data_IF_576538851181
#
_entry.id   IF_576538851181
#
_cell.length_a   1.000
_cell.length_b   1.000
_cell.length_c   1.000
_cell.angle_alpha   90.00
_cell.angle_beta   90.00
_cell.angle_gamma   90.00
#
_symmetry.space_group_name_H-M   'P 1'
#
loop_
_entity.id
_entity.type
_entity.pdbx_description
1 polymer ?
#
# COMPACT_ATOMS: atom_id res chain seq x y z
N UNK A 1 -26.57 -11.66 17.38
CA UNK A 1 -27.34 -10.92 18.29
C UNK A 1 -27.56 -9.63 17.66
N UNK A 2 -28.51 -9.21 16.62
CA UNK A 2 -29.10 -7.93 16.57
C UNK A 2 -29.21 -6.99 17.70
N UNK A 3 -29.21 -6.13 18.18
CA UNK A 3 -29.10 -5.73 18.95
C UNK A 3 -29.91 -4.32 18.60
N UNK A 4 -31.03 -3.51 19.33
CA UNK A 4 -31.88 -2.75 18.52
C UNK A 4 -31.12 -1.48 18.96
N UNK A 5 -31.79 -0.48 18.33
CA UNK A 5 -30.89 0.86 17.56
C UNK A 5 -30.17 1.38 19.16
N UNK A 6 -31.23 1.17 20.30
CA UNK A 6 -31.06 2.24 21.19
C UNK A 6 -30.14 1.34 22.11
N UNK A 7 -29.62 -0.46 22.30
CA UNK A 7 -28.88 -1.40 23.34
C UNK A 7 -27.73 -0.68 22.42
N UNK A 8 -27.64 -0.52 21.22
CA UNK A 8 -26.38 -0.35 19.97
C UNK A 8 -26.00 0.42 20.69
N UNK A 9 -26.77 1.63 20.72
CA UNK A 9 -26.42 3.24 21.47
C UNK A 9 -25.78 3.16 23.01
N UNK A 10 -26.64 2.49 23.66
CA UNK A 10 -26.30 2.56 24.89
C UNK A 10 -24.06 1.65 25.24
N UNK A 11 -24.56 0.63 24.32
CA UNK A 11 -23.16 0.06 24.17
C UNK A 11 -22.13 0.42 23.59
N UNK A 12 -22.24 1.67 22.77
CA UNK A 12 -21.25 2.23 21.83
C UNK A 12 -21.08 3.52 22.91
N UNK A 13 -21.95 3.92 23.67
CA UNK A 13 -21.43 5.28 24.39
C UNK A 13 -20.94 4.59 25.97
N UNK A 14 -21.30 3.67 26.23
CA UNK A 14 -20.91 2.36 27.23
C UNK A 14 -19.25 2.07 27.10
N UNK A 15 -18.99 2.07 25.82
CA UNK A 15 -17.62 1.29 24.87
C UNK A 15 -16.46 2.27 24.94
N UNK A 16 -17.10 3.89 24.90
CA UNK A 16 -16.26 4.96 24.50
C UNK A 16 -16.26 6.11 25.65
N UNK A 17 -16.97 5.91 27.00
CA UNK A 17 -16.80 6.24 28.56
C UNK A 17 -15.68 5.67 29.33
N UNK A 18 -15.15 4.57 28.90
CA UNK A 18 -13.93 3.61 29.03
C UNK A 18 -12.93 4.61 28.64
N UNK A 19 -13.05 5.42 27.18
CA UNK A 19 -11.55 6.18 27.30
C UNK A 19 -11.76 7.41 27.65
N UNK A 20 -11.31 7.49 28.84
CA UNK A 20 -10.92 8.91 29.52
C UNK A 20 -9.96 9.72 28.82
N UNK A 21 -10.08 11.02 28.21
CA UNK A 21 -9.50 12.04 28.16
C UNK A 21 -10.37 13.03 26.49
N UNK A 22 -11.21 13.19 26.68
CA UNK A 22 -11.85 14.49 26.06
C UNK A 22 -13.37 14.69 26.36
N UNK A 23 -13.89 15.06 27.52
CA UNK A 23 -14.92 15.42 27.50
C UNK A 23 -15.85 15.99 26.45
N UNK A 24 -16.02 15.96 25.44
CA UNK A 24 -16.71 16.95 24.43
C UNK A 24 -17.03 16.14 23.20
N UNK A 25 -17.22 14.29 23.53
CA UNK A 25 -17.28 13.75 22.43
C UNK A 25 -18.82 13.43 22.42
N UNK A 26 -19.96 14.39 21.78
CA UNK A 26 -21.13 14.16 21.39
C UNK A 26 -21.08 12.93 20.39
N UNK A 27 -22.51 12.44 20.54
CA UNK A 27 -22.76 10.70 19.94
C UNK A 27 -21.91 10.66 18.38
N UNK A 28 -21.76 11.58 17.46
CA UNK A 28 -20.88 11.41 16.12
C UNK A 28 -19.48 10.81 16.64
N UNK A 29 -18.66 11.33 17.23
CA UNK A 29 -17.18 10.50 18.38
C UNK A 29 -17.34 9.72 18.28
N UNK A 30 -18.08 9.04 19.24
CA UNK A 30 -18.11 7.37 19.32
C UNK A 30 -18.23 6.67 17.95
N UNK A 31 -19.00 6.95 17.17
CA UNK A 31 -19.63 6.65 15.92
C UNK A 31 -18.17 6.58 15.05
N UNK A 32 -17.73 7.43 14.68
CA UNK A 32 -16.11 7.95 14.11
C UNK A 32 -15.14 6.69 14.69
N UNK A 33 -15.09 6.91 15.81
CA UNK A 33 -14.20 5.86 16.83
C UNK A 33 -14.38 4.15 16.52
N UNK A 34 -15.84 3.58 16.24
CA UNK A 34 -16.45 2.46 16.18
C UNK A 34 -16.04 2.11 14.19
N UNK A 35 -16.48 3.60 13.47
CA UNK A 35 -16.08 3.52 12.22
C UNK A 35 -14.35 2.92 12.15
N UNK A 36 -13.68 3.83 13.00
CA UNK A 36 -12.56 3.34 12.76
C UNK A 36 -11.81 1.65 12.75
N UNK A 37 -12.85 1.05 14.03
CA UNK A 37 -13.01 -0.25 14.28
C UNK A 37 -12.75 -0.95 13.23
N UNK A 38 -13.93 -0.55 12.50
CA UNK A 38 -14.31 -1.37 11.19
C UNK A 38 -13.84 -0.78 9.97
N UNK A 39 -12.33 -0.29 10.12
CA UNK A 39 -11.79 0.16 9.26
C UNK A 39 -12.62 1.17 7.95
N UNK A 40 -13.33 1.94 8.50
CA UNK A 40 -13.87 2.67 7.46
C UNK A 40 -13.13 4.08 8.11
N UNK A 41 -13.31 5.48 7.45
CA UNK A 41 -12.32 6.79 7.25
C UNK A 41 -13.78 7.77 8.20
N UNK A 42 -13.59 8.20 8.82
CA UNK A 42 -14.71 9.65 8.97
C UNK A 42 -14.11 10.73 9.02
N UNK A 43 -14.52 11.27 8.66
CA UNK A 43 -14.16 12.98 8.77
C UNK A 43 -15.64 13.99 9.13
N UNK A 44 -15.10 14.63 9.77
CA UNK A 44 -16.15 15.19 10.16
C UNK A 44 -16.49 16.70 9.14
N UNK A 45 -17.17 17.14 9.02
CA UNK A 45 -17.55 18.26 8.57
C UNK A 45 -18.88 18.98 8.97
N UNK A 46 -18.47 20.51 9.08
CA UNK A 46 -19.71 21.19 9.53
C UNK A 46 -20.67 21.58 8.32
N UNK A 47 -21.69 21.15 8.53
CA UNK A 47 -22.08 21.91 6.94
C UNK A 47 -23.05 22.86 7.64
N UNK A 48 -23.69 24.64 7.14
CA UNK A 48 -24.48 25.22 7.31
C UNK A 48 -26.01 24.80 7.25
N UNK A 49 -26.77 24.57 7.64
CA UNK A 49 -28.18 24.15 7.79
C UNK A 49 -28.88 25.61 6.33
N UNK A 50 -28.44 26.60 5.84
CA UNK A 50 -28.79 27.93 4.84
C UNK A 50 -28.42 27.27 3.41
N UNK A 51 -27.85 25.94 3.20
CA UNK A 51 -27.01 25.31 2.11
C UNK A 51 -26.83 26.13 0.90
N UNK A 52 -25.77 26.35 0.18
CA UNK A 52 -24.90 26.52 -0.88
C UNK A 52 -25.59 25.79 -1.84
N UNK A 53 -26.61 25.75 -3.06
CA UNK A 53 -26.99 24.69 -3.67
C UNK A 53 -26.18 23.44 -4.35
N UNK A 54 -24.48 23.62 -4.29
CA UNK A 54 -23.77 23.25 -4.82
C UNK A 54 -23.19 21.67 -3.57
N UNK A 55 -23.21 22.01 -2.25
CA UNK A 55 -22.62 21.69 -1.62
C UNK A 55 -23.37 20.16 -1.38
N UNK A 56 -24.84 20.15 -1.47
CA UNK A 56 -25.36 18.82 -1.20
C UNK A 56 -25.18 18.08 -2.45
N UNK A 57 -24.97 18.67 -3.39
CA UNK A 57 -24.78 17.92 -4.91
C UNK A 57 -23.40 17.08 -4.95
N UNK A 58 -23.05 17.94 -4.03
CA UNK A 58 -21.03 17.07 -3.98
C UNK A 58 -21.44 16.23 -2.39
N UNK A 59 -21.85 16.04 -2.12
CA UNK A 59 -22.06 15.29 -0.64
C UNK A 59 -21.62 14.33 -0.80
N UNK A 60 -20.07 13.27 -0.59
CA UNK A 60 -19.87 12.17 -0.43
C UNK A 60 -20.48 11.44 0.68
N UNK A 61 -21.15 10.12 0.15
CA UNK A 61 -22.22 9.20 0.25
C UNK A 61 -21.38 8.19 1.05
N UNK A 62 -21.22 7.30 1.48
CA UNK A 62 -22.16 7.64 2.66
C UNK A 62 -21.98 8.92 3.64
N UNK A 63 -23.20 9.04 4.13
CA UNK A 63 -22.94 9.99 4.98
C UNK A 63 -23.87 10.06 6.29
N UNK A 64 -23.55 10.80 7.26
CA UNK A 64 -24.23 10.81 8.37
C UNK A 64 -24.30 11.68 9.35
N UNK A 65 -25.73 12.29 9.95
CA UNK A 65 -25.91 13.11 10.82
C UNK A 65 -26.69 12.64 11.86
N UNK A 66 -26.72 13.44 12.95
CA UNK A 66 -28.15 13.38 14.11
C UNK A 66 -28.53 14.33 13.95
N UNK A 67 -30.02 14.23 14.50
CA UNK A 67 -31.12 15.23 14.27
C UNK A 67 -32.12 15.28 15.55
N UNK A 68 -31.59 16.57 16.37
CA UNK A 68 -32.75 16.23 17.54
C UNK A 68 -34.13 16.87 17.01
N UNK A 69 -34.95 16.18 17.76
CA UNK A 69 -36.51 16.20 17.30
C UNK A 69 -37.42 16.65 19.10
N UNK A 70 -37.62 17.67 18.68
CA UNK A 70 -38.65 19.10 19.75
C UNK A 70 -39.28 18.01 20.64
N UNK A 71 -38.49 17.39 22.01
CA UNK A 71 -39.09 16.68 22.50
C UNK A 71 -39.23 15.24 22.81
N UNK A 72 -39.37 14.57 21.65
CA UNK A 72 -39.11 13.06 21.35
C UNK A 72 -38.30 12.41 20.85
N UNK A 73 -36.94 12.39 21.76
CA UNK A 73 -35.65 11.71 21.07
C UNK A 73 -35.33 12.19 19.77
N UNK A 74 -33.57 11.89 19.46
CA UNK A 74 -33.23 12.33 18.37
C UNK A 74 -33.33 11.31 17.26
N UNK A 75 -33.29 11.92 15.98
CA UNK A 75 -33.30 10.75 14.73
C UNK A 75 -31.50 10.85 14.06
N UNK A 76 -30.97 9.70 13.41
CA UNK A 76 -30.01 8.82 12.83
C UNK A 76 -30.35 9.71 11.33
N UNK A 77 -29.84 10.43 10.81
CA UNK A 77 -30.00 10.71 9.06
C UNK A 77 -28.75 10.00 8.55
N UNK A 78 -28.79 8.61 7.98
CA UNK A 78 -27.99 8.01 6.50
C UNK A 78 -28.78 8.65 5.36
N UNK A 79 -27.47 9.17 4.59
CA UNK A 79 -27.30 9.16 3.57
C UNK A 79 -26.93 8.03 2.80
N UNK A 80 -27.30 7.13 2.18
CA UNK A 80 -26.30 6.04 1.58
C UNK A 80 -25.73 6.34 0.21
N UNK A 81 -26.44 6.75 -0.71
CA UNK A 81 -26.23 7.16 -1.62
C UNK A 81 -27.43 8.05 -3.01
N UNK A 82 -26.72 7.86 -4.00
CA UNK A 82 -27.87 8.72 -4.66
C UNK A 82 -28.12 7.56 -5.91
N UNK A 83 -29.30 7.39 -6.17
CA UNK A 83 -30.23 6.65 -7.06
C UNK A 83 -31.16 7.45 -7.85
N UNK A 84 -30.57 7.33 -9.07
CA UNK A 84 -31.01 8.59 -10.24
C UNK A 84 -30.45 9.47 -10.02
N UNK A 85 -31.85 10.72 -9.70
CA UNK A 85 -31.71 11.70 -9.54
C UNK A 85 -32.24 12.21 -7.96
N UNK A 86 -32.03 11.13 -6.90
CA UNK A 86 -32.65 11.11 -5.61
C UNK A 86 -31.66 10.35 -5.18
N UNK A 87 -31.46 10.88 -3.54
CA UNK A 87 -30.91 10.54 -2.68
C UNK A 87 -31.72 9.25 -1.72
N UNK A 88 -31.18 8.62 -1.17
CA UNK A 88 -31.79 7.19 -0.97
C UNK A 88 -31.28 7.65 0.71
N UNK A 89 -32.03 8.01 1.66
CA UNK A 89 -31.73 8.04 3.12
C UNK A 89 -32.58 7.33 3.92
N UNK A 90 -31.98 7.09 5.01
CA UNK A 90 -32.18 6.01 5.77
C UNK A 90 -32.40 6.60 7.54
N UNK A 91 -33.47 6.70 8.01
CA UNK A 91 -33.86 7.14 9.21
C UNK A 91 -34.16 5.96 10.12
N UNK A 92 -33.05 6.69 11.40
CA UNK A 92 -33.10 5.12 12.48
C UNK A 92 -33.57 6.46 13.63
N UNK A 93 -34.77 5.95 13.95
CA UNK A 93 -35.58 6.54 15.32
C UNK A 93 -35.77 5.31 16.12
N UNK A 94 -36.16 5.29 17.41
CA UNK A 94 -36.55 4.86 18.41
C UNK A 94 -37.50 3.49 18.00
N UNK A 95 -38.43 4.17 17.04
CA UNK A 95 -39.32 3.09 16.17
C UNK A 95 -39.20 2.24 15.26
N UNK A 96 -37.74 2.20 14.44
CA UNK A 96 -36.60 1.17 13.71
C UNK A 96 -36.44 2.07 12.43
N UNK A 97 -36.19 1.58 11.36
CA UNK A 97 -35.31 1.75 10.29
C UNK A 97 -36.29 2.10 9.57
N UNK A 98 -36.36 3.45 9.09
CA UNK A 98 -37.14 3.78 7.79
C UNK A 98 -36.61 4.70 6.89
N UNK A 99 -36.79 3.86 5.45
CA UNK A 99 -35.67 4.50 3.78
C UNK A 99 -36.92 5.17 3.21
N UNK A 100 -36.77 6.32 2.70
CA UNK A 100 -37.28 7.16 2.09
C UNK A 100 -36.04 7.49 0.62
N UNK A 101 -36.44 7.84 -0.19
CA UNK A 101 -36.10 8.25 -1.54
C UNK A 101 -36.00 9.98 -1.72
N UNK A 102 -35.76 10.59 -1.42
CA UNK A 102 -36.07 12.50 -1.72
C UNK A 102 -35.21 12.92 -2.81
N UNK A 103 -35.70 14.23 -3.10
CA UNK A 103 -34.56 14.85 -4.29
C UNK A 103 -34.00 15.41 -3.42
N UNK A 104 -33.01 15.98 -4.25
CA UNK A 104 -32.24 17.08 -3.48
C UNK A 104 -32.43 18.73 -2.90
N UNK A 105 -33.67 18.90 -3.65
CA UNK A 105 -34.53 20.20 -3.30
C UNK A 105 -35.69 19.62 -1.79
N UNK A 106 -36.16 18.61 -2.14
CA UNK A 106 -37.01 17.89 -1.38
C UNK A 106 -36.08 17.23 -0.04
N UNK A 107 -34.99 17.25 0.04
CA UNK A 107 -34.14 16.84 1.22
C UNK A 107 -33.97 18.30 1.75
N UNK A 108 -33.44 19.46 1.51
CA UNK A 108 -33.49 20.31 1.64
C UNK A 108 -34.59 21.35 2.56
N UNK A 109 -35.59 21.16 1.35
CA UNK A 109 -36.92 21.86 2.60
C UNK A 109 -37.55 20.95 3.33
N UNK A 110 -37.26 19.48 3.94
CA UNK A 110 -37.39 19.13 4.93
C UNK A 110 -36.62 18.98 5.97
N UNK A 111 -35.30 18.88 5.98
CA UNK A 111 -34.00 19.72 6.68
C UNK A 111 -34.77 21.24 7.06
N UNK A 112 -35.02 21.81 6.66
CA UNK A 112 -35.21 23.58 6.11
C UNK A 112 -36.50 23.45 7.67
N UNK A 113 -37.22 22.67 7.31
CA UNK A 113 -38.58 22.48 7.91
C UNK A 113 -37.99 21.74 9.72
N UNK A 114 -37.42 21.11 10.03
CA UNK A 114 -37.07 21.05 10.94
C UNK A 114 -35.70 21.07 11.74
N UNK A 115 -35.14 22.62 11.50
CA UNK A 115 -34.54 23.12 11.98
C UNK A 115 -35.00 24.35 12.82
N UNK A 116 -34.49 24.45 14.11
CA UNK A 116 -35.21 25.69 15.25
C UNK A 116 -34.81 26.83 14.41
N UNK A 117 -36.16 27.81 14.41
CA UNK A 117 -35.51 29.16 14.18
C UNK A 117 -34.66 29.78 15.14
N UNK A 118 -33.67 29.61 14.81
CA UNK A 118 -32.43 30.34 15.41
C UNK A 118 -31.27 29.72 15.73
N UNK A 119 -30.93 28.52 15.30
CA UNK A 119 -29.60 27.78 15.22
C UNK A 119 -28.83 28.18 14.15
N UNK A 120 -27.83 28.95 14.39
CA UNK A 120 -27.03 29.42 13.24
C UNK A 120 -25.96 28.77 13.70
N UNK A 121 -25.92 27.39 14.07
CA UNK A 121 -24.63 27.06 14.65
C UNK A 121 -24.84 25.53 13.16
N UNK A 122 -23.51 25.56 12.56
CA UNK A 122 -23.56 24.99 11.16
C UNK A 122 -23.60 23.50 11.72
N UNK A 123 -24.45 22.42 11.31
CA UNK A 123 -24.33 20.97 12.19
C UNK A 123 -23.44 20.04 11.84
N UNK A 124 -22.99 19.38 12.69
CA UNK A 124 -21.62 18.50 12.10
C UNK A 124 -22.31 17.20 11.39
N UNK A 125 -21.76 16.77 10.49
CA UNK A 125 -22.03 15.64 9.28
C UNK A 125 -20.49 15.04 9.57
N UNK A 126 -21.16 13.28 9.75
CA UNK A 126 -19.55 12.17 9.57
C UNK A 126 -19.77 11.93 8.34
N UNK A 127 -18.57 11.84 7.31
CA UNK A 127 -18.33 11.15 6.25
C UNK A 127 -18.00 10.37 6.41
N UNK A 128 -18.57 9.29 5.90
CA UNK A 128 -18.41 7.62 6.11
C UNK A 128 -17.94 7.41 5.09
N UNK A 129 -16.72 7.12 4.44
CA UNK A 129 -15.29 6.44 3.79
C UNK A 129 -14.92 4.91 3.58
N UNK A 130 -14.76 4.29 2.72
CA UNK A 130 -13.98 3.17 2.65
C UNK A 130 -12.59 3.73 3.25
N UNK A 131 -11.69 3.08 3.94
CA UNK A 131 -10.24 3.30 4.51
C UNK A 131 -9.72 2.90 2.94
N UNK A 132 -9.27 4.04 2.49
CA UNK A 132 -7.56 3.84 1.57
C UNK A 132 -6.66 2.45 2.18
N UNK A 133 -6.88 1.51 1.34
CA UNK A 133 -5.94 0.30 1.85
C UNK A 133 -5.01 0.76 2.48
N UNK A 134 -4.04 1.42 2.08
CA UNK A 134 -3.31 2.21 3.19
C UNK A 134 -2.76 3.61 3.84
N UNK A 135 -4.11 3.66 4.02
CA UNK A 135 -4.56 4.65 5.03
C UNK A 135 -3.94 4.37 6.83
N UNK A 136 -3.87 3.16 6.98
CA UNK A 136 -3.00 2.56 8.30
C UNK A 136 -0.89 2.98 8.48
N UNK A 137 -0.39 3.09 7.56
CA UNK A 137 0.64 3.68 7.50
C UNK A 137 0.64 5.10 7.05
N UNK A 138 -0.12 6.09 6.87
CA UNK A 138 -0.32 7.37 6.72
C UNK A 138 -0.75 7.33 8.53
N UNK A 139 -1.49 7.07 9.41
CA UNK A 139 -1.94 7.63 10.76
C UNK A 139 -0.48 7.26 11.43
N UNK A 140 0.39 6.10 11.42
CA UNK A 140 1.83 5.92 11.38
C UNK A 140 2.81 6.83 11.26
N UNK A 141 2.26 7.01 9.72
CA UNK A 141 3.35 8.58 9.29
C UNK A 141 3.15 9.65 9.93
N UNK A 142 1.63 10.30 10.20
CA UNK A 142 1.64 11.43 10.96
C UNK A 142 1.58 12.12 12.20
N UNK A 143 1.64 10.94 13.16
CA UNK A 143 2.12 10.91 14.44
C UNK A 143 3.59 11.69 14.73
N UNK A 144 4.53 11.38 14.12
CA UNK A 144 5.83 12.56 14.49
C UNK A 144 6.39 13.26 13.16
N UNK A 145 6.63 14.67 13.74
CA UNK A 145 7.02 15.41 12.44
C UNK A 145 8.69 15.25 13.20
N UNK A 146 9.52 14.79 12.01
CA UNK A 146 10.66 15.06 12.27
C UNK A 146 11.22 13.35 11.33
N UNK A 147 11.77 13.51 10.06
CA UNK A 147 12.54 12.60 9.27
C UNK A 147 11.84 11.09 8.93
N UNK A 148 11.05 10.53 8.43
CA UNK A 148 11.04 9.12 8.05
C UNK A 148 11.39 9.14 6.68
N UNK A 149 12.77 8.18 7.29
CA UNK A 149 13.33 6.82 6.17
C UNK A 149 12.51 6.30 5.36
N UNK A 150 12.73 6.58 3.70
CA UNK A 150 12.14 5.78 3.26
C UNK A 150 11.45 4.17 3.60
N UNK A 151 12.98 3.56 4.14
CA UNK A 151 13.02 2.52 4.78
C UNK A 151 11.84 1.71 5.84
N UNK A 152 11.91 2.84 6.61
CA UNK A 152 10.72 2.39 7.80
C UNK A 152 9.42 2.20 6.86
N UNK A 153 8.92 3.13 5.85
CA UNK A 153 7.88 3.06 5.33
C UNK A 153 7.20 1.42 4.16
N UNK A 154 8.66 1.56 3.51
CA UNK A 154 8.93 -0.05 3.05
C UNK A 154 8.60 -1.25 4.38
N UNK A 155 9.12 -1.08 5.10
CA UNK A 155 9.18 -2.08 6.63
C UNK A 155 7.22 -2.04 7.00
N UNK A 156 6.90 -0.74 7.16
CA UNK A 156 5.50 -0.80 7.61
C UNK A 156 4.89 -1.51 6.52
N UNK A 157 4.90 -1.14 5.47
CA UNK A 157 3.88 -2.04 4.09
C UNK A 157 4.57 -3.85 4.05
N UNK A 158 5.42 -4.28 4.57
CA UNK A 158 6.13 -5.30 4.39
C UNK A 158 5.12 -5.98 5.86
N UNK A 159 5.14 -5.41 6.66
CA UNK A 159 4.62 -6.02 7.93
C UNK A 159 2.51 -6.25 7.80
N UNK A 160 1.82 -5.74 6.42
CA UNK A 160 0.88 -5.84 5.98
C UNK A 160 1.07 -7.28 5.44
N UNK A 161 1.98 -7.76 4.98
CA UNK A 161 1.95 -9.09 4.00
C UNK A 161 2.52 -10.31 4.94
N UNK A 162 3.13 -9.88 6.32
CA UNK A 162 3.78 -11.02 7.03
C UNK A 162 3.55 -12.03 6.95
N UNK A 163 2.41 -12.61 6.61
CA UNK A 163 2.22 -14.06 6.67
C UNK A 163 3.01 -14.92 5.53
N UNK A 164 2.69 -13.93 4.42
CA UNK A 164 3.12 -14.41 2.99
C UNK A 164 4.65 -14.49 2.94
N UNK A 165 5.51 -12.99 3.51
CA UNK A 165 6.42 -12.43 3.17
C UNK A 165 7.18 -13.73 4.45
N UNK A 166 6.59 -14.31 5.38
CA UNK A 166 6.79 -15.29 6.19
C UNK A 166 7.09 -16.78 5.91
N UNK A 167 6.06 -17.16 4.34
CA UNK A 167 6.08 -18.60 4.09
C UNK A 167 7.68 -18.29 2.48
N UNK A 168 8.08 -17.25 1.98
CA UNK A 168 8.40 -17.37 1.25
C UNK A 168 9.88 -17.48 2.24
N UNK A 169 9.76 -16.85 3.63
CA UNK A 169 11.42 -16.70 4.29
C UNK A 169 11.75 -18.74 4.37
N UNK A 170 10.36 -19.34 4.69
CA UNK A 170 10.73 -20.51 5.27
C UNK A 170 10.75 -21.40 3.65
N UNK A 171 10.63 -21.28 2.59
CA UNK A 171 10.86 -21.76 1.25
C UNK A 171 12.53 -21.62 1.42
N UNK A 172 12.58 -20.28 1.37
CA UNK A 172 14.47 -19.77 1.07
C UNK A 172 14.80 -20.75 2.21
N UNK A 173 14.71 -20.81 3.33
CA UNK A 173 15.76 -21.75 4.26
C UNK A 173 15.93 -22.71 4.04
N UNK A 174 14.04 -23.42 3.77
CA UNK A 174 14.56 -24.65 3.22
C UNK A 174 15.18 -25.37 1.93
N UNK A 175 15.25 -24.36 0.96
CA UNK A 175 16.52 -24.32 -0.57
C UNK A 175 17.81 -23.87 -0.04
N UNK A 176 18.18 -23.01 0.85
CA UNK A 176 19.72 -22.48 1.63
C UNK A 176 19.88 -23.67 1.98
N UNK A 177 19.54 -24.51 3.09
CA UNK A 177 19.75 -26.10 3.55
C UNK A 177 20.14 -26.82 2.50
N UNK A 178 18.90 -27.31 1.72
CA UNK A 178 19.43 -28.04 0.47
C UNK A 178 20.54 -27.77 -0.88
N UNK A 179 20.80 -26.95 -0.61
CA UNK A 179 21.97 -26.26 -1.38
C UNK A 179 23.42 -26.24 -0.92
N UNK A 180 23.56 -26.71 0.33
CA UNK A 180 25.02 -27.85 1.01
C UNK A 180 24.86 -29.04 0.71
N UNK A 181 23.61 -29.94 0.35
CA UNK A 181 23.49 -31.19 0.15
C UNK A 181 24.36 -30.93 -1.57
N UNK A 182 24.36 -30.02 -2.62
CA UNK A 182 24.94 -30.10 -3.69
C UNK A 182 26.22 -29.99 -3.48
N UNK A 183 27.10 -29.54 -3.12
CA UNK A 183 28.58 -29.88 -2.42
C UNK A 183 29.18 -30.83 -1.82
N UNK A 184 28.51 -31.38 -1.05
CA UNK A 184 28.71 -32.54 -0.32
C UNK A 184 28.29 -33.65 -1.26
N UNK A 185 27.20 -33.72 -1.97
CA UNK A 185 27.27 -35.05 -3.10
C UNK A 185 28.13 -35.01 -4.24
N UNK A 186 28.98 -33.80 -4.66
CA UNK A 186 29.45 -33.30 -5.51
C UNK A 186 31.08 -34.32 -4.71
N UNK A 187 31.09 -33.27 -4.04
CA UNK A 187 32.33 -34.00 -3.23
C UNK A 187 32.51 -35.44 -2.99
N UNK A 188 31.36 -35.99 -2.35
CA UNK A 188 30.90 -37.35 -2.41
C UNK A 188 31.11 -38.24 -3.77
N UNK A 189 30.74 -37.87 -4.81
CA UNK A 189 30.20 -38.37 -6.03
C UNK A 189 32.19 -38.27 -6.92
N UNK A 190 32.71 -37.21 -6.77
CA UNK A 190 34.29 -37.19 -6.90
C UNK A 190 35.49 -38.26 -6.37
N UNK A 191 35.23 -38.17 -4.98
CA UNK A 191 35.70 -39.21 -3.95
C UNK A 191 35.47 -40.62 -4.31
N UNK A 192 34.02 -41.05 -4.72
CA UNK A 192 33.77 -42.61 -4.85
C UNK A 192 34.60 -42.95 -6.40
N UNK A 193 34.09 -41.53 -7.37
CA UNK A 193 35.32 -42.14 -8.71
C UNK A 193 37.05 -42.47 -8.23
N UNK A 194 37.30 -41.79 -7.92
CA UNK A 194 38.54 -41.52 -7.43
C UNK A 194 39.28 -42.45 -6.94
N UNK A 195 38.31 -43.58 -5.58
CA UNK A 195 38.93 -44.91 -5.09
C UNK A 195 38.33 -45.81 -5.30
N UNK A 196 37.85 -45.81 -6.61
CA UNK A 196 37.64 -47.33 -7.72
C UNK A 196 36.16 -47.02 -8.29
N UNK A 197 36.03 -46.96 -9.07
CA UNK A 197 34.82 -47.41 -9.77
C UNK A 197 33.59 -48.26 -9.64
N UNK A 198 33.34 -48.26 -8.04
CA UNK A 198 32.40 -49.13 -7.93
C UNK A 198 30.84 -48.40 -8.36
N UNK A 199 30.37 -49.12 -9.09
CA UNK A 199 29.28 -48.29 -10.30
C UNK A 199 27.74 -48.28 -9.02
N UNK A 200 27.63 -49.16 -8.29
CA UNK A 200 26.86 -49.15 -6.97
C UNK A 200 26.72 -47.87 -6.05
N UNK A 201 27.59 -47.32 -5.47
CA UNK A 201 27.29 -46.08 -4.67
C UNK A 201 27.17 -44.91 -5.51
N UNK A 202 28.01 -45.04 -7.06
CA UNK A 202 27.61 -43.55 -7.41
C UNK A 202 26.63 -43.50 -8.12
N UNK A 203 25.59 -45.17 -8.75
CA UNK A 203 24.54 -44.89 -8.97
C UNK A 203 23.31 -44.25 -7.88
N UNK A 204 23.69 -45.03 -7.16
CA UNK A 204 23.07 -44.13 -5.37
C UNK A 204 23.25 -43.17 -4.84
N UNK A 205 24.21 -42.29 -5.02
CA UNK A 205 24.48 -40.88 -4.62
C UNK A 205 24.16 -39.96 -6.09
N UNK A 206 24.08 -40.56 -7.27
CA UNK A 206 23.79 -39.70 -8.50
C UNK A 206 22.44 -39.27 -8.22
N UNK A 207 21.56 -40.73 -7.85
CA UNK A 207 20.06 -41.28 -7.77
C UNK A 207 19.63 -40.20 -6.24
N UNK A 208 19.73 -40.10 -5.41
CA UNK A 208 19.85 -39.18 -4.13
C UNK A 208 20.06 -37.47 -4.62
N UNK A 209 21.38 -37.54 -5.42
CA UNK A 209 21.57 -36.06 -5.52
C UNK A 209 20.31 -35.68 -6.23
N UNK A 210 19.58 -36.30 -7.25
CA UNK A 210 18.86 -36.11 -8.27
C UNK A 210 17.40 -36.02 -7.41
N UNK A 211 16.93 -36.36 -6.81
CA UNK A 211 16.05 -36.54 -5.98
C UNK A 211 16.28 -35.18 -5.24
N UNK A 212 17.39 -34.83 -4.44
CA UNK A 212 17.38 -33.69 -3.75
C UNK A 212 16.90 -32.69 -4.60
N UNK A 213 17.79 -32.35 -5.69
CA UNK A 213 17.55 -31.43 -6.76
C UNK A 213 15.96 -31.10 -7.16
N UNK A 214 15.28 -32.03 -7.42
CA UNK A 214 13.62 -32.09 -7.83
C UNK A 214 13.27 -31.53 -6.75
N UNK A 215 13.18 -31.88 -5.95
CA UNK A 215 12.87 -31.17 -4.37
C UNK A 215 12.71 -30.24 -4.40
N UNK A 216 14.08 -29.33 -4.56
CA UNK A 216 14.49 -27.73 -4.56
C UNK A 216 13.86 -27.25 -5.37
N UNK A 217 13.79 -27.96 -6.60
CA UNK A 217 12.77 -27.24 -8.00
C UNK A 217 11.61 -27.05 -7.93
N UNK A 218 10.94 -28.30 -7.14
CA UNK A 218 9.56 -28.09 -6.42
C UNK A 218 9.49 -26.56 -5.40
N UNK A 219 10.34 -26.79 -4.68
CA UNK A 219 9.96 -25.63 -3.53
C UNK A 219 10.37 -24.60 -3.74
N UNK A 220 11.50 -24.05 -5.60
CA UNK A 220 11.17 -23.00 -6.20
C UNK A 220 10.16 -22.41 -6.97
N UNK A 221 9.20 -23.49 -7.47
CA UNK A 221 8.12 -23.61 -8.21
C UNK A 221 6.92 -22.86 -7.06
N UNK A 222 7.04 -23.63 -5.88
CA UNK A 222 5.79 -23.13 -4.42
C UNK A 222 6.36 -21.80 -4.22
N UNK A 223 7.55 -21.06 -4.03
CA UNK A 223 8.23 -20.07 -3.68
C UNK A 223 7.86 -19.19 -4.42
N UNK A 224 7.84 -19.12 -6.12
CA UNK A 224 7.58 -17.68 -7.16
C UNK A 224 5.84 -17.95 -7.08
N UNK A 225 5.35 -18.86 -6.58
CA UNK A 225 3.69 -19.06 -7.00
C UNK A 225 3.36 -17.95 -5.66
N UNK A 226 3.75 -17.86 -4.49
CA UNK A 226 3.15 -17.27 -3.73
C UNK A 226 4.26 -15.65 -3.63
N UNK A 227 5.20 -15.46 -4.21
CA UNK A 227 5.58 -14.02 -4.65
C UNK A 227 4.88 -13.83 -5.24
N UNK A 228 4.05 -14.12 -6.56
CA UNK A 228 3.49 -13.68 -7.76
C UNK A 228 1.94 -13.56 -6.94
N UNK A 229 1.37 -14.07 -6.22
CA UNK A 229 0.33 -13.79 -5.21
C UNK A 229 0.52 -12.77 -4.46
N UNK A 230 2.06 -12.69 -3.83
CA UNK A 230 2.33 -11.18 -3.30
C UNK A 230 2.57 -10.19 -3.80
N UNK A 231 2.82 -10.04 -5.06
CA UNK A 231 3.16 -8.59 -5.82
C UNK A 231 1.55 -8.43 -6.64
N UNK A 232 0.60 -9.49 -7.45
CA UNK A 232 -0.63 -9.40 -7.46
C UNK A 232 -1.43 -8.38 -6.65
N UNK A 233 -1.34 -8.59 -4.83
CA UNK A 233 -2.07 -8.28 -4.14
C UNK A 233 -1.11 -6.93 -3.79
N UNK A 234 -0.20 -6.69 -3.23
CA UNK A 234 0.49 -5.54 -3.31
C UNK A 234 -0.22 -4.42 -4.55
N UNK A 235 0.18 -4.92 -6.04
CA UNK A 235 -0.63 -4.06 -6.66
C UNK A 235 -1.79 -3.59 -6.90
N UNK A 236 -2.27 -4.40 -6.88
CA UNK A 236 -4.18 -3.96 -6.33
C UNK A 236 -4.19 -3.30 -5.27
N UNK A 237 -3.83 -3.47 -4.14
CA UNK A 237 -3.43 -2.39 -2.77
C UNK A 237 -3.20 -1.41 -3.33
N UNK A 238 -2.13 -0.86 -3.90
CA UNK A 238 -1.01 0.36 -4.47
C UNK A 238 -1.97 0.48 -5.68
N UNK A 239 -2.57 0.02 -6.39
CA UNK A 239 -3.01 1.09 -7.66
C UNK A 239 -4.72 1.08 -7.11
N UNK A 240 -5.45 0.73 -5.71
CA UNK A 240 -6.71 1.48 -5.55
C UNK A 240 -6.63 2.63 -4.71
N UNK A 241 -5.58 2.21 -4.35
CA UNK A 241 -5.24 3.61 -3.30
C UNK A 241 -4.36 4.33 -4.01
N UNK A 242 -3.70 4.29 -5.36
CA UNK A 242 -3.64 5.48 -6.20
C UNK A 242 -4.51 6.58 -6.98
N UNK A 243 -5.42 5.45 -7.51
CA UNK A 243 -6.93 5.86 -8.35
C UNK A 243 -7.68 6.82 -7.42
N UNK A 244 -7.81 6.13 -6.29
CA UNK A 244 -8.71 6.84 -5.36
C UNK A 244 -8.27 8.31 -4.91
N UNK A 245 -6.61 8.82 -4.73
CA UNK A 245 -6.21 9.71 -4.61
C UNK A 245 -6.25 10.37 -5.73
N UNK A 246 -5.81 9.99 -6.61
CA UNK A 246 -5.42 11.01 -8.29
C UNK A 246 -6.76 11.42 -8.95
N UNK A 247 -7.84 10.96 -8.21
CA UNK A 247 -9.31 11.40 -8.73
C UNK A 247 -9.96 12.50 -7.63
N UNK A 248 -8.97 12.42 -6.50
CA UNK A 248 -9.25 13.23 -5.26
C UNK A 248 -8.45 14.59 -4.98
N UNK A 249 -7.18 14.90 -6.54
CA UNK A 249 -6.70 15.76 -6.06
C UNK A 249 -7.08 17.08 -5.99
N UNK A 250 -6.90 18.46 -5.44
CA UNK A 250 -7.25 19.42 -5.16
C UNK A 250 -7.27 20.41 -6.58
N UNK A 251 -7.38 21.26 -6.81
CA UNK A 251 -7.51 21.85 -8.15
C UNK A 251 -6.24 22.51 -8.36
N UNK A 252 -5.11 23.11 -6.76
CA UNK A 252 -4.64 23.33 -6.77
C UNK A 252 -2.56 23.07 -6.87
N UNK A 253 -3.05 21.19 -6.27
CA UNK A 253 -2.14 20.69 -6.85
C UNK A 253 -1.73 20.02 -8.07
N UNK A 254 -3.08 19.45 -8.84
CA UNK A 254 -3.37 19.77 -10.22
C UNK A 254 -2.14 20.90 -10.87
N UNK A 255 -2.42 22.10 -10.93
CA UNK A 255 -1.98 23.07 -11.31
C UNK A 255 -0.47 23.23 -11.10
N UNK A 256 0.17 22.96 -9.90
CA UNK A 256 1.63 22.86 -9.38
C UNK A 256 2.11 21.47 -9.95
N UNK A 257 1.44 20.43 -10.05
CA UNK A 257 2.18 19.26 -10.98
C UNK A 257 1.19 18.95 -12.08
N UNK A 258 2.14 18.49 -12.91
CA UNK A 258 1.44 17.89 -14.11
C UNK A 258 0.84 16.61 -13.64
N UNK A 259 -0.71 16.04 -13.86
CA UNK A 259 -1.19 15.02 -13.13
C UNK A 259 -0.79 13.55 -14.30
N UNK A 260 -0.08 13.44 -15.71
CA UNK A 260 0.63 12.47 -16.17
C UNK A 260 1.92 12.24 -15.57
N UNK A 261 2.64 13.42 -14.98
CA UNK A 261 3.55 12.87 -14.11
C UNK A 261 3.29 12.49 -13.01
N UNK A 262 2.89 12.63 -12.17
CA UNK A 262 2.19 11.75 -10.90
C UNK A 262 1.72 10.80 -11.29
N UNK A 263 0.55 10.38 -12.37
CA UNK A 263 0.82 8.76 -12.71
C UNK A 263 1.73 7.95 -12.77
N UNK A 264 3.54 8.97 -13.74
CA UNK A 264 3.71 7.68 -13.95
C UNK A 264 4.77 7.87 -12.78
N UNK A 265 4.79 8.64 -11.61
CA UNK A 265 5.19 7.45 -10.47
C UNK A 265 4.95 6.40 -10.07
N UNK A 266 3.38 6.23 -10.36
CA UNK A 266 3.07 4.57 -9.56
C UNK A 266 4.19 3.27 -10.34
N UNK A 267 4.34 3.92 -11.82
CA UNK A 267 5.08 2.61 -12.10
C UNK A 267 6.88 2.72 -11.01
N UNK A 268 7.05 3.72 -10.20
CA UNK A 268 7.89 3.28 -8.69
C UNK A 268 7.71 1.71 -8.39
N UNK A 269 6.19 1.86 -8.06
CA UNK A 269 5.43 0.76 -7.25
C UNK A 269 5.94 -0.61 -7.74
N UNK A 270 5.86 -0.73 -9.36
CA UNK A 270 6.52 -1.84 -10.23
C UNK A 270 8.18 -2.12 -9.86
N UNK A 271 8.49 -1.42 -10.45
CA UNK A 271 10.21 -1.65 -10.30
C UNK A 271 10.36 -2.13 -8.22
N UNK A 272 9.70 -1.49 -7.40
CA UNK A 272 10.16 -1.63 -6.12
C UNK A 272 9.57 -3.37 -5.91
N UNK A 273 8.22 -3.15 -6.56
CA UNK A 273 7.69 -4.99 -6.26
C UNK A 273 8.86 -5.73 -6.67
N UNK A 274 9.20 -5.99 -8.21
CA UNK A 274 10.00 -6.80 -8.78
C UNK A 274 11.50 -6.72 -7.92
N UNK A 275 11.87 -5.21 -7.64
CA UNK A 275 13.52 -5.42 -7.19
C UNK A 275 13.06 -5.97 -5.61
N UNK A 276 12.27 -5.80 -4.68
CA UNK A 276 12.02 -6.21 -3.52
C UNK A 276 11.67 -8.00 -3.73
N UNK A 277 10.76 -8.66 -4.01
CA UNK A 277 10.84 -9.67 -4.88
C UNK A 277 11.97 -10.59 -4.68
N UNK A 278 12.87 -9.43 -5.99
CA UNK A 278 14.32 -10.76 -5.89
C UNK A 278 14.90 -10.75 -4.69
N UNK A 279 14.89 -9.71 -4.23
CA UNK A 279 16.09 -9.22 -2.65
C UNK A 279 15.42 -10.26 -1.91
N UNK A 280 14.50 -10.72 -1.88
CA UNK A 280 13.44 -11.92 -1.07
C UNK A 280 13.73 -12.97 -1.16
N UNK A 281 13.86 -13.24 -2.57
CA UNK A 281 13.99 -14.73 -2.75
C UNK A 281 15.74 -14.88 -3.10
N UNK A 282 16.15 -14.43 -3.79
CA UNK A 282 17.70 -14.72 -4.44
C UNK A 282 18.96 -14.01 -3.18
N UNK A 283 18.25 -13.04 -3.09
CA UNK A 283 18.98 -12.07 -2.06
C UNK A 283 19.14 -13.44 -0.91
N UNK A 284 18.16 -13.51 -0.22
CA UNK A 284 18.11 -14.68 0.86
C UNK A 284 18.55 -15.85 1.04
N UNK A 285 18.35 -16.32 -0.32
CA UNK A 285 19.12 -17.78 -0.69
C UNK A 285 20.80 -17.38 -1.10
N UNK A 286 20.98 -16.23 -1.32
CA UNK A 286 22.68 -16.25 -1.64
C UNK A 286 23.20 -15.43 -0.25
N UNK A 287 22.52 -14.89 0.85
CA UNK A 287 23.07 -14.56 2.12
C UNK A 287 23.34 -15.77 2.69
N UNK A 288 22.17 -16.94 2.70
CA UNK A 288 22.51 -18.70 3.34
C UNK A 288 23.68 -19.25 2.95
N UNK A 289 23.69 -19.14 1.32
CA UNK A 289 25.08 -20.07 0.51
C UNK A 289 25.90 -19.38 1.27
N UNK A 290 26.19 -17.91 0.87
CA UNK A 290 27.13 -17.45 1.37
C UNK A 290 28.04 -17.85 2.72
N UNK A 291 26.62 -17.60 3.43
CA UNK A 291 27.24 -17.70 5.32
C UNK A 291 27.75 -19.28 5.42
N UNK A 292 26.90 -20.23 4.89
CA UNK A 292 26.80 -21.48 4.97
C UNK A 292 28.40 -21.96 4.46
N UNK A 293 28.41 -21.53 2.90
CA UNK A 293 29.62 -22.07 2.42
C UNK A 293 30.63 -21.31 3.06
N UNK A 294 31.26 -19.98 3.18
CA UNK A 294 32.06 -19.87 3.76
C UNK A 294 32.03 -20.49 5.58
N UNK A 295 31.42 -20.98 5.78
CA UNK A 295 31.46 -21.73 6.89
C UNK A 295 31.92 -23.05 6.94
N UNK A 296 31.61 -23.32 5.92
CA UNK A 296 32.16 -25.20 5.59
C UNK A 296 33.75 -24.86 4.96
N UNK A 297 33.92 -24.15 4.45
CA UNK A 297 35.17 -23.60 3.96
C UNK A 297 36.31 -23.58 5.32
N UNK A 298 35.43 -22.71 6.09
CA UNK A 298 36.68 -22.22 7.22
C UNK A 298 36.87 -23.76 8.21
N UNK A 299 36.69 -24.82 7.78
CA UNK A 299 36.43 -26.13 8.68
C UNK A 299 37.16 -26.95 7.62
N UNK A 300 37.64 -26.61 6.21
CA UNK A 300 38.16 -27.37 5.14
C UNK A 300 39.73 -26.80 5.42
N UNK A 301 39.96 -25.41 5.49
CA UNK A 301 41.29 -24.58 5.31
C UNK A 301 41.68 -23.13 5.54
N UNK A 302 42.35 -23.06 7.19
CA UNK A 302 42.58 -21.50 7.48
C UNK A 302 42.93 -20.35 6.36
N UNK A 303 43.23 -21.11 5.24
CA UNK A 303 44.32 -20.26 4.09
C UNK A 303 42.73 -19.47 3.24
N UNK A 304 41.76 -21.22 2.91
CA UNK A 304 41.28 -20.27 1.83
C UNK A 304 39.90 -19.44 2.76
N UNK A 305 39.88 -20.01 3.87
CA UNK A 305 38.65 -18.65 4.83
C UNK A 305 39.83 -17.44 4.87
N UNK A 306 40.48 -17.57 5.08
CA UNK A 306 41.17 -15.66 4.86
C UNK A 306 41.00 -15.27 3.47
N UNK A 307 41.13 -16.17 2.50
CA UNK A 307 41.11 -15.71 0.72
C UNK A 307 39.46 -15.11 0.82
N UNK A 308 38.54 -15.82 1.11
CA UNK A 308 37.18 -15.93 0.78
C UNK A 308 36.89 -14.59 1.75
N UNK A 309 37.56 -14.18 3.20
CA UNK A 309 37.12 -12.96 4.29
C UNK A 309 37.51 -11.92 3.06
N UNK A 310 38.71 -11.89 2.36
CA UNK A 310 39.40 -10.77 2.01
C UNK A 310 38.77 -10.93 0.55
N UNK A 311 38.13 -11.42 -0.27
CA UNK A 311 37.29 -11.33 -1.12
C UNK A 311 35.75 -10.63 -0.84
N UNK A 312 35.36 -11.01 0.52
CA UNK A 312 34.04 -10.44 0.96
C UNK A 312 34.43 -8.66 0.98
N UNK A 313 35.49 -8.75 2.26
CA UNK A 313 35.92 -7.27 2.19
C UNK A 313 35.99 -5.86 1.17
N UNK A 314 36.75 -7.52 -0.23
CA UNK A 314 36.80 -6.43 -1.08
C UNK A 314 35.28 -6.08 -1.97
N UNK A 315 34.16 -6.77 -2.20
CA UNK A 315 32.86 -6.89 -2.21
C UNK A 315 32.50 -5.60 -1.18
N UNK A 316 32.11 -5.41 -0.09
CA UNK A 316 32.21 -4.46 1.00
C UNK A 316 32.46 -3.36 0.45
N UNK A 317 33.93 -3.10 0.13
CA UNK A 317 34.54 -2.40 -0.29
C UNK A 317 34.09 -1.22 -1.69
N UNK A 318 34.13 -2.45 -2.54
CA UNK A 318 33.53 -1.88 -3.50
C UNK A 318 31.87 -1.52 -3.99
N UNK A 319 31.05 -1.95 -3.03
CA UNK A 319 29.71 -1.47 -2.79
C UNK A 319 29.96 -0.23 -2.07
N UNK A 320 30.47 -0.12 -0.93
CA UNK A 320 30.38 1.20 -0.08
C UNK A 320 31.12 2.51 -1.03
N UNK A 321 32.19 1.73 -1.24
CA UNK A 321 33.19 3.31 -2.49
C UNK A 321 31.77 3.33 -3.50
N UNK A 322 31.16 2.35 -4.18
CA UNK A 322 31.09 3.38 -5.25
C UNK A 322 29.34 3.43 -5.12
N UNK A 323 28.66 3.11 -3.42
CA UNK A 323 27.54 3.38 -3.28
C UNK A 323 27.48 4.99 -3.12
N UNK A 324 28.17 5.14 -2.78
CA UNK A 324 28.03 6.64 -2.19
C UNK A 324 27.73 7.61 -2.56
N UNK A 325 26.52 8.31 -2.21
CA UNK A 325 26.02 9.21 -3.33
C UNK A 325 25.03 8.76 -4.45
N UNK A 326 24.86 7.25 -4.85
CA UNK A 326 24.59 6.61 -5.73
C UNK A 326 22.91 6.50 -5.36
N UNK A 327 22.26 6.70 -4.06
CA UNK A 327 20.60 6.90 -4.06
C UNK A 327 20.55 8.68 -4.34
N UNK A 328 21.08 9.60 -4.33
CA UNK A 328 20.81 10.89 -4.61
C UNK A 328 21.31 11.00 -6.04
N UNK A 329 21.72 10.47 -7.10
CA UNK A 329 22.19 10.40 -7.90
C UNK A 329 21.03 9.68 -9.18
N UNK A 330 20.87 8.22 -7.74
CA UNK A 330 19.79 7.79 -8.67
C UNK A 330 18.00 8.21 -8.85
N UNK A 331 18.24 9.27 -7.36
CA UNK A 331 16.43 9.55 -7.08
C UNK A 331 16.57 11.07 -8.57
N UNK A 332 17.98 11.84 -8.58
CA UNK A 332 18.09 13.25 -9.76
C UNK A 332 17.74 12.14 -10.90
N UNK A 333 18.17 11.14 -11.43
CA UNK A 333 18.23 10.81 -12.48
C UNK A 333 16.33 9.87 -12.53
N UNK A 334 15.86 9.73 -11.95
CA UNK A 334 14.52 9.50 -11.70
C UNK A 334 13.37 10.22 -11.65
N UNK A 335 14.12 11.64 -11.47
CA UNK A 335 12.87 12.71 -11.82
C UNK A 335 13.17 13.04 -12.99
N UNK A 336 14.33 13.16 -13.91
CA UNK A 336 14.46 13.33 -15.13
C UNK A 336 13.81 12.60 -16.10
N UNK A 337 13.69 11.52 -15.66
CA UNK A 337 12.79 10.06 -16.25
C UNK A 337 11.80 10.47 -16.53
N UNK A 338 11.47 10.81 -15.71
CA UNK A 338 9.52 11.04 -15.04
C UNK A 338 9.72 12.48 -15.87
N UNK A 339 10.54 13.43 -16.29
CA UNK A 339 10.48 14.79 -16.84
C UNK A 339 9.93 14.58 -18.11
N UNK A 340 10.97 13.79 -18.88
CA UNK A 340 11.03 13.10 -20.34
C UNK A 340 9.65 12.73 -20.86
N UNK A 341 9.39 11.36 -19.51
CA UNK A 341 8.52 10.66 -20.19
C UNK A 341 7.08 11.87 -19.70
N UNK A 342 6.32 12.35 -19.11
CA UNK A 342 5.45 13.51 -19.17
C UNK A 342 5.47 14.50 -20.37
N UNK A 343 7.04 14.91 -20.41
CA UNK A 343 7.03 15.50 -21.93
C UNK A 343 6.66 14.91 -22.88
N UNK A 344 6.71 13.55 -23.12
CA UNK A 344 6.76 12.67 -24.74
C UNK A 344 5.11 12.59 -24.41
N UNK A 345 4.09 12.42 -23.47
CA UNK A 345 2.85 12.26 -23.08
C UNK A 345 1.47 13.26 -23.41
N UNK A 346 2.57 14.39 -22.51
CA UNK A 346 2.22 15.94 -23.49
C UNK A 346 2.61 16.37 -24.67
N UNK A 347 3.03 15.38 -25.57
CA UNK A 347 3.70 15.77 -26.97
C UNK A 347 2.45 15.24 -27.40
N UNK A 348 2.09 13.80 -27.52
CA UNK A 348 1.46 12.86 -27.90
C UNK A 348 -0.14 12.77 -27.65
N UNK A 349 -0.44 13.44 -26.18
CA UNK A 349 -1.78 14.25 -25.79
C UNK A 349 -2.30 15.37 -26.93
N UNK A 350 -1.20 16.17 -27.38
CA UNK A 350 -1.90 17.57 -27.69
C UNK A 350 -2.35 17.50 -29.59
N UNK A 351 -3.17 18.39 -30.07
CA UNK A 351 -3.46 18.72 -31.15
C UNK A 351 -2.21 20.22 -31.11
N UNK A 352 -1.95 20.27 -29.84
CA UNK A 352 -1.18 22.06 -30.03
C UNK A 352 0.26 21.69 -30.80
N UNK A 353 0.48 20.48 -30.94
CA UNK A 353 2.12 20.67 -31.59
C UNK A 353 2.03 20.07 -33.39
N UNK A 354 0.90 20.14 -33.61
CA UNK A 354 0.64 19.54 -35.38
C UNK A 354 0.99 20.56 -36.47
N UNK A 355 0.99 21.75 -35.83
CA UNK A 355 1.60 22.91 -36.46
C UNK A 355 3.61 22.36 -36.72
N UNK A 356 4.04 23.48 -37.96
CA UNK A 356 5.34 23.25 -38.28
C UNK A 356 6.01 24.10 -36.47
N UNK A 357 4.98 25.05 -36.26
CA UNK A 357 6.03 25.98 -34.98
C UNK A 357 5.83 24.93 -33.67
N UNK A 358 4.60 24.57 -33.93
CA UNK A 358 4.13 23.62 -32.46
C UNK A 358 5.54 22.48 -32.80
N UNK A 359 5.86 21.51 -33.68
CA UNK A 359 6.44 20.90 -33.49
C UNK A 359 8.07 21.20 -33.33
N UNK A 360 8.37 22.56 -33.80
CA UNK A 360 9.74 23.16 -33.32
C UNK A 360 9.89 22.85 -31.78
N UNK A 361 9.02 24.00 -31.32
CA UNK A 361 8.94 23.73 -29.88
C UNK A 361 9.37 22.46 -28.69
N UNK A 362 8.44 21.81 -29.58
CA UNK A 362 8.38 20.55 -28.67
C UNK A 362 9.86 19.68 -29.47
N UNK A 363 10.28 19.94 -29.98
CA UNK A 363 11.56 19.02 -30.49
C UNK A 363 12.72 19.99 -29.54
N UNK A 364 12.63 21.62 -29.46
CA UNK A 364 13.63 21.91 -28.61
C UNK A 364 13.55 21.87 -27.01
N UNK A 365 12.12 21.91 -27.08
CA UNK A 365 12.14 21.25 -25.25
C UNK A 365 12.08 19.39 -24.81
N UNK A 366 12.01 18.77 -25.82
CA UNK A 366 12.60 17.26 -26.05
C UNK A 366 14.42 17.45 -26.02
N UNK A 367 14.74 18.27 -26.50
CA UNK A 367 16.35 17.68 -26.26
C UNK A 367 16.86 18.50 -25.37
N UNK A 368 15.77 20.29 -25.02
CA UNK A 368 16.75 20.11 -23.29
C UNK A 368 16.76 19.57 -22.15
N UNK A 369 15.11 18.62 -22.26
CA UNK A 369 15.26 17.62 -21.29
C UNK A 369 16.03 16.33 -21.36
N UNK A 370 16.24 16.10 -22.72
CA UNK A 370 17.38 15.08 -22.71
C UNK A 370 18.83 15.35 -22.62
N UNK A 371 19.10 16.86 -22.58
CA UNK A 371 20.66 17.14 -22.08
C UNK A 371 20.80 16.95 -20.80
N UNK A 372 19.53 17.22 -19.99
CA UNK A 372 19.39 17.77 -18.55
C UNK A 372 19.63 16.31 -18.28
N UNK A 373 19.18 14.85 -18.91
CA UNK A 373 19.37 13.17 -18.54
C UNK A 373 20.61 13.11 -18.13
#
# INVERSE_FOLDING_TARGET
VELGPREAWDAAEAATAELEGERELEGLGALALAAGRANLATSRRHLDPRFDGQVLDDLPTPALTWLENDGEGGTWLLVLGRRGRSFELVFLDEFGERSKLMTPQALREWLAQRSEPGAEESRPWLLVESRLPLAPLRAASQSKPRGKSPIRRLFALADLDRRELGAVAVYALAMGAMTLAVPVAVQALVNTVAFGTVLQPLVVLSLMLAMGLAFTATLRVLQTVVVERLQRRLFVRVATDFVRRLSRLSPAVRERYHGPELANRFFEVLTLQKAGAALLTDGLALALQLLVGTLLLAFYHPVLLAFDLALMLAVVGVIVLAGRGAVDSSLAESTRKYAVAAWLEEVAGGQRFGDAAGRRVADERGELLIREW
#
